data_IF_699425040027
#
_entry.id   IF_699425040027
#
_cell.length_a   1.000
_cell.length_b   1.000
_cell.length_c   1.000
_cell.angle_alpha   90.00
_cell.angle_beta   90.00
_cell.angle_gamma   90.00
#
_symmetry.space_group_name_H-M   'P 1'
#
loop_
_entity.id
_entity.type
_entity.pdbx_description
1 polymer ?
#
# COMPACT_ATOMS: atom_id res chain seq x y z
N UNK A 1 -10.67 2.63 21.38
CA UNK A 1 -9.54 3.21 21.97
C UNK A 1 -8.29 2.95 21.11
N UNK A 2 -7.84 3.92 19.80
CA UNK A 2 -6.66 4.12 19.41
C UNK A 2 -5.90 4.61 20.40
N UNK A 3 -4.96 4.13 20.87
CA UNK A 3 -3.61 4.55 21.78
C UNK A 3 -2.89 4.76 21.04
N UNK A 4 -2.27 6.72 20.99
CA UNK A 4 -1.10 7.01 20.15
C UNK A 4 -0.11 7.94 21.40
N UNK A 5 1.09 6.95 20.96
CA UNK A 5 2.22 7.38 22.02
C UNK A 5 3.47 8.07 20.74
N UNK A 6 3.47 9.04 20.84
CA UNK A 6 4.73 10.09 20.16
C UNK A 6 6.38 9.89 21.21
N UNK A 7 6.90 9.27 21.16
CA UNK A 7 8.07 9.69 22.38
C UNK A 7 9.13 10.90 22.24
N UNK A 8 9.22 11.90 22.27
CA UNK A 8 9.70 13.17 22.53
C UNK A 8 11.30 12.51 22.54
N UNK A 9 11.62 13.38 21.66
CA UNK A 9 13.43 13.66 21.29
C UNK A 9 13.54 14.23 22.44
N UNK A 10 14.90 13.49 23.18
CA UNK A 10 15.75 13.99 24.16
C UNK A 10 17.11 14.47 23.56
N UNK A 11 17.86 15.24 23.68
CA UNK A 11 18.93 16.11 23.18
C UNK A 11 20.25 15.15 24.19
N UNK A 12 21.15 14.61 24.29
CA UNK A 12 21.97 14.00 25.12
C UNK A 12 23.66 13.54 23.84
N UNK A 13 24.82 14.14 24.62
CA UNK A 13 26.03 14.45 24.23
C UNK A 13 26.62 13.54 24.15
N UNK A 14 27.92 12.86 23.05
CA UNK A 14 29.33 12.62 23.47
C UNK A 14 29.86 11.30 23.78
N UNK A 15 30.51 10.90 22.53
CA UNK A 15 31.89 9.71 23.05
C UNK A 15 31.93 8.66 23.50
N UNK A 16 32.32 7.80 22.77
CA UNK A 16 33.06 6.78 22.94
C UNK A 16 33.37 5.34 23.38
N UNK A 17 33.64 4.06 22.82
CA UNK A 17 34.30 2.58 23.29
C UNK A 17 32.83 1.62 24.38
N UNK A 18 33.17 1.03 23.99
CA UNK A 18 33.89 -0.57 23.79
C UNK A 18 33.22 -1.40 22.52
N UNK A 19 34.20 -2.38 21.73
CA UNK A 19 33.50 -3.45 20.59
C UNK A 19 33.79 -4.27 21.84
N UNK A 20 32.77 -5.51 22.23
CA UNK A 20 32.93 -6.81 22.84
C UNK A 20 31.92 -7.76 21.79
N UNK A 21 32.44 -8.55 20.94
CA UNK A 21 32.57 -9.63 19.98
C UNK A 21 32.29 -10.81 21.51
N UNK A 22 31.15 -11.19 21.05
CA UNK A 22 30.82 -12.92 21.74
C UNK A 22 30.86 -14.24 20.85
N UNK A 23 31.89 -15.30 21.02
CA UNK A 23 31.85 -15.79 20.49
C UNK A 23 30.82 -16.74 19.91
N UNK A 24 30.66 -17.40 18.75
CA UNK A 24 29.21 -18.28 17.96
C UNK A 24 29.20 -19.58 19.14
N UNK A 25 28.02 -19.39 19.07
CA UNK A 25 27.26 -20.55 19.66
C UNK A 25 25.61 -20.78 19.72
N UNK A 26 25.22 -21.65 18.65
CA UNK A 26 23.52 -21.93 18.42
C UNK A 26 22.60 -20.73 18.75
N UNK A 27 22.41 -19.45 19.28
CA UNK A 27 21.98 -18.55 19.28
C UNK A 27 21.56 -17.91 18.26
N UNK A 28 22.38 -17.80 16.94
CA UNK A 28 22.38 -17.46 15.51
C UNK A 28 21.67 -18.14 14.16
N UNK A 29 21.53 -18.87 14.52
CA UNK A 29 20.18 -20.06 14.07
C UNK A 29 18.63 -19.77 14.06
N UNK A 30 18.37 -19.61 15.17
CA UNK A 30 17.49 -19.58 15.68
C UNK A 30 16.68 -17.95 15.64
N UNK A 31 17.83 -17.06 15.90
CA UNK A 31 17.20 -15.50 15.42
C UNK A 31 17.16 -15.34 13.74
N UNK A 32 18.22 -15.91 12.61
CA UNK A 32 18.41 -16.28 11.24
C UNK A 32 17.36 -16.74 10.80
N UNK A 33 16.17 -17.79 11.73
CA UNK A 33 15.18 -17.92 11.37
C UNK A 33 13.80 -17.53 11.46
N UNK A 34 14.20 -16.39 12.56
CA UNK A 34 12.87 -15.64 13.22
C UNK A 34 12.92 -14.15 11.74
N UNK A 35 13.93 -13.88 11.54
CA UNK A 35 13.53 -12.48 10.39
C UNK A 35 13.19 -13.18 9.10
N UNK A 36 13.31 -14.49 8.78
CA UNK A 36 12.44 -14.53 7.60
C UNK A 36 10.67 -15.08 7.37
N UNK A 37 10.59 -13.91 8.42
CA UNK A 37 8.87 -13.91 8.94
C UNK A 37 8.33 -13.03 8.12
N UNK A 38 9.11 -12.14 7.72
CA UNK A 38 8.35 -10.96 6.60
C UNK A 38 8.82 -10.75 5.38
N UNK A 39 9.35 -12.03 4.56
CA UNK A 39 9.26 -12.24 3.39
C UNK A 39 8.34 -13.15 2.66
N UNK A 40 7.42 -13.89 3.82
CA UNK A 40 6.47 -14.27 2.94
C UNK A 40 5.10 -13.29 2.35
N UNK A 41 5.49 -13.01 1.00
CA UNK A 41 4.85 -12.53 0.42
C UNK A 41 3.74 -13.40 -0.23
N UNK A 42 2.26 -13.24 -0.65
CA UNK A 42 1.74 -13.31 -1.10
C UNK A 42 1.71 -13.32 -2.39
N UNK A 43 2.21 -14.69 -2.80
CA UNK A 43 2.87 -15.20 -4.34
C UNK A 43 1.79 -15.27 -5.34
N UNK A 44 0.45 -16.21 -4.82
CA UNK A 44 -0.82 -15.87 -5.67
C UNK A 44 -1.37 -14.41 -5.96
N UNK A 45 -1.47 -13.92 -4.89
CA UNK A 45 -1.80 -12.43 -5.18
C UNK A 45 -0.74 -11.25 -6.30
N UNK A 46 0.35 -11.82 -6.24
CA UNK A 46 1.80 -10.89 -6.87
C UNK A 46 0.95 -11.61 -7.82
N UNK A 47 1.19 -12.75 -8.52
CA UNK A 47 1.52 -13.80 -9.78
C UNK A 47 -0.23 -13.08 -10.68
N UNK A 48 -1.12 -12.63 -9.75
CA UNK A 48 -2.23 -12.45 -10.00
C UNK A 48 -2.12 -10.81 -10.95
N UNK A 49 -1.17 -9.70 -10.12
CA UNK A 49 -0.37 -8.78 -10.52
C UNK A 49 0.23 -9.11 -11.88
N UNK A 50 0.95 -10.03 -11.79
CA UNK A 50 1.79 -10.24 -12.65
C UNK A 50 0.89 -10.40 -14.05
N UNK A 51 0.30 -11.42 -14.08
CA UNK A 51 -0.40 -11.34 -15.41
C UNK A 51 -1.64 -10.32 -16.09
N UNK A 52 -1.67 -9.44 -14.91
CA UNK A 52 -3.04 -8.35 -15.39
C UNK A 52 -2.28 -7.36 -15.72
N UNK A 53 -1.03 -6.77 -15.25
CA UNK A 53 0.18 -5.93 -15.66
C UNK A 53 -0.33 -5.44 -17.28
N UNK A 54 -0.40 -6.60 -17.86
CA UNK A 54 -0.18 -6.13 -19.71
C UNK A 54 -1.69 -5.75 -19.94
N UNK A 55 -2.83 -5.78 -19.62
CA UNK A 55 -4.08 -5.39 -19.75
C UNK A 55 -4.08 -3.55 -20.82
N UNK A 56 -3.17 -2.88 -20.23
CA UNK A 56 -3.42 -1.34 -20.36
C UNK A 56 -2.50 -0.82 -21.37
N UNK A 57 -1.80 -2.33 -22.04
CA UNK A 57 -0.64 -1.34 -23.08
C UNK A 57 -1.39 -1.15 -24.36
N UNK A 58 -1.29 0.14 -24.99
CA UNK A 58 -1.77 0.66 -25.99
C UNK A 58 -1.32 1.00 -27.49
N UNK A 59 -0.39 1.85 -26.48
CA UNK A 59 1.25 2.81 -27.28
C UNK A 59 2.48 1.83 -26.82
N UNK A 60 2.87 0.63 -27.25
CA UNK A 60 4.27 0.14 -26.62
C UNK A 60 5.15 1.18 -26.38
N UNK A 61 5.75 2.21 -27.41
CA UNK A 61 6.42 3.44 -27.50
C UNK A 61 6.57 4.01 -25.94
N UNK A 62 4.93 3.93 -25.53
CA UNK A 62 4.97 4.93 -24.91
C UNK A 62 4.39 4.04 -22.93
N UNK A 63 4.10 2.91 -23.39
CA UNK A 63 3.79 2.13 -22.37
C UNK A 63 4.43 0.96 -22.20
N UNK A 64 5.54 0.48 -22.76
CA UNK A 64 6.10 -0.75 -22.76
C UNK A 64 6.62 -0.96 -21.14
N UNK A 65 7.05 0.31 -20.52
CA UNK A 65 7.45 0.04 -19.06
C UNK A 65 6.12 0.01 -17.89
N UNK A 66 4.79 0.41 -18.23
CA UNK A 66 3.61 0.03 -17.15
C UNK A 66 3.37 -0.80 -16.84
N UNK A 67 3.96 -1.92 -17.50
CA UNK A 67 3.96 -3.75 -16.86
C UNK A 67 4.83 -3.56 -15.90
N UNK A 68 6.04 -3.00 -15.99
CA UNK A 68 6.81 -3.09 -14.74
C UNK A 68 6.47 -2.34 -13.43
N UNK A 69 6.30 -1.16 -13.39
CA UNK A 69 5.84 -0.05 -12.28
C UNK A 69 4.34 -0.85 -12.10
N UNK A 70 3.46 -1.54 -12.62
CA UNK A 70 2.42 -2.25 -12.05
C UNK A 70 2.96 -3.36 -10.95
N UNK A 71 3.58 -4.20 -11.84
CA UNK A 71 4.57 -5.03 -10.79
C UNK A 71 4.92 -4.74 -9.32
N UNK A 72 5.76 -3.54 -9.40
CA UNK A 72 6.39 -3.32 -8.39
C UNK A 72 5.04 -3.08 -7.33
N UNK A 73 4.11 -2.13 -7.60
CA UNK A 73 3.12 -2.38 -6.73
C UNK A 73 1.95 -3.24 -6.38
N UNK A 74 2.60 -4.22 -7.24
CA UNK A 74 2.21 -5.55 -6.87
C UNK A 74 2.57 -6.32 -5.94
N UNK A 75 3.96 -6.24 -5.88
CA UNK A 75 4.83 -6.65 -4.67
C UNK A 75 4.57 -5.80 -3.22
N UNK A 76 4.74 -4.61 -4.05
CA UNK A 76 4.13 -4.25 -2.45
C UNK A 76 2.86 -4.34 -2.14
N UNK A 77 1.24 -5.12 -2.46
CA UNK A 77 0.68 -5.31 -2.70
C UNK A 77 0.21 -6.96 -1.61
N UNK A 78 1.64 -7.41 -2.27
CA UNK A 78 1.60 -8.80 -1.97
C UNK A 78 2.28 -8.91 -0.28
N UNK A 79 2.98 -8.05 0.02
CA UNK A 79 3.65 -7.84 0.77
C UNK A 79 3.22 -7.41 1.76
N UNK A 80 2.35 -6.61 1.79
CA UNK A 80 1.07 -6.05 2.98
C UNK A 80 0.09 -7.00 3.35
N UNK A 81 -0.77 -7.56 2.10
CA UNK A 81 -1.67 -8.76 2.40
C UNK A 81 -1.58 -9.23 2.99
N UNK A 82 -2.55 -9.24 3.90
CA UNK A 82 -2.87 -10.65 5.55
C UNK A 82 -2.22 -10.45 6.32
N UNK A 83 -1.17 -9.39 6.77
CA UNK A 83 -0.78 -8.80 7.59
C UNK A 83 -2.04 -8.08 8.79
N UNK A 84 -1.76 -8.38 10.10
CA UNK A 84 -2.51 -8.51 11.02
C UNK A 84 -1.68 -7.72 12.51
N UNK A 85 -2.02 -7.77 13.48
CA UNK A 85 -1.55 -7.14 14.94
C UNK A 85 -0.55 -8.01 15.24
N UNK A 86 -0.79 -9.66 15.26
CA UNK A 86 -0.20 -10.47 15.53
C UNK A 86 1.12 -10.80 15.40
N UNK A 87 0.98 -10.35 13.98
CA UNK A 87 2.65 -10.38 12.89
C UNK A 87 3.61 -9.06 13.27
N UNK A 88 2.87 -8.23 14.41
CA UNK A 88 3.57 -7.07 14.30
C UNK A 88 4.14 -6.71 15.43
N UNK A 89 3.88 -7.99 16.54
CA UNK A 89 4.03 -7.71 17.54
C UNK A 89 4.82 -9.04 18.31
N UNK A 90 6.00 -8.77 19.22
CA UNK A 90 6.65 -9.76 19.92
C UNK A 90 6.01 -10.34 20.81
N UNK A 91 6.57 -11.52 21.22
CA UNK A 91 5.84 -12.34 22.47
C UNK A 91 5.68 -11.92 24.09
N UNK A 92 5.53 -10.28 24.10
CA UNK A 92 4.95 -9.84 25.22
C UNK A 92 4.21 -8.80 24.83
N UNK A 93 3.59 -8.64 23.35
CA UNK A 93 2.50 -7.83 22.79
C UNK A 93 3.03 -6.41 22.82
N UNK A 94 4.49 -6.13 22.81
CA UNK A 94 5.09 -5.13 22.64
C UNK A 94 5.52 -5.03 21.09
N UNK A 95 5.15 -3.63 20.27
CA UNK A 95 5.92 -3.58 19.10
C UNK A 95 7.12 -3.86 18.63
N UNK A 96 7.50 -5.15 17.68
CA UNK A 96 8.45 -5.84 16.98
C UNK A 96 9.53 -4.68 16.46
N UNK A 97 10.53 -5.17 16.36
CA UNK A 97 11.46 -4.25 15.49
C UNK A 97 12.29 -4.76 14.57
N UNK A 98 12.70 -4.09 13.57
CA UNK A 98 13.74 -5.03 12.66
C UNK A 98 14.91 -4.52 13.44
N UNK A 99 16.31 -4.82 12.42
CA UNK A 99 17.74 -4.85 12.98
C UNK A 99 18.31 -3.89 13.27
N UNK A 100 17.64 -2.73 12.60
CA UNK A 100 17.66 -1.15 13.40
C UNK A 100 17.34 -0.27 14.46
N UNK A 101 16.43 -1.52 15.35
CA UNK A 101 15.29 -1.22 15.84
C UNK A 101 14.20 -0.06 15.75
N UNK A 102 14.16 -0.16 14.78
CA UNK A 102 13.08 0.57 13.67
C UNK A 102 11.51 -0.43 13.83
N UNK A 103 10.39 0.00 14.24
CA UNK A 103 9.72 -0.85 14.77
C UNK A 103 8.72 -0.89 13.47
N UNK A 104 8.66 -2.31 13.28
CA UNK A 104 7.92 -3.08 12.06
C UNK A 104 6.52 -2.67 11.56
N UNK A 105 5.90 -2.08 12.85
CA UNK A 105 4.54 -1.55 12.59
C UNK A 105 4.92 0.27 11.07
N UNK A 106 5.80 0.85 11.55
CA UNK A 106 5.89 1.90 11.37
C UNK A 106 6.56 1.60 9.27
N UNK A 107 7.42 0.64 9.95
CA UNK A 107 7.50 -0.13 8.11
C UNK A 107 6.99 -0.45 7.01
N UNK A 108 5.72 -0.92 7.89
CA UNK A 108 4.38 -1.28 6.99
C UNK A 108 3.34 -0.31 6.57
N UNK A 109 3.36 0.74 7.33
CA UNK A 109 2.18 1.85 7.45
C UNK A 109 3.02 2.66 6.41
N UNK A 110 4.78 2.98 6.66
CA UNK A 110 4.93 3.39 5.29
C UNK A 110 4.66 3.35 3.66
N UNK A 111 4.98 1.71 3.98
CA UNK A 111 5.18 0.94 2.46
C UNK A 111 3.51 1.02 2.09
N UNK A 112 2.67 0.89 3.13
CA UNK A 112 1.27 1.30 2.71
C UNK A 112 0.35 2.41 2.65
N UNK A 113 0.96 3.44 3.02
CA UNK A 113 1.09 4.83 2.74
C UNK A 113 1.49 4.84 1.24
N UNK A 114 2.86 4.64 0.75
CA UNK A 114 3.36 4.70 -0.44
C UNK A 114 2.32 4.10 -1.33
N UNK A 115 2.20 2.81 -1.07
CA UNK A 115 1.38 1.68 -1.95
C UNK A 115 -0.16 2.77 -2.58
N UNK A 116 -0.75 3.37 -1.65
CA UNK A 116 -2.05 3.99 -1.96
C UNK A 116 -1.61 5.29 -2.72
N UNK A 117 -0.57 6.29 -2.81
CA UNK A 117 -0.50 6.91 -3.74
C UNK A 117 0.13 6.96 -4.87
N UNK A 118 0.79 5.68 -4.90
CA UNK A 118 1.18 4.85 -5.66
C UNK A 118 0.26 4.43 -6.89
N UNK A 119 -0.58 3.62 -6.45
CA UNK A 119 -1.80 2.94 -7.17
C UNK A 119 -3.06 4.43 -7.86
N UNK A 120 -2.94 4.78 -6.94
CA UNK A 120 -4.10 6.32 -7.02
C UNK A 120 -2.92 7.04 -8.47
N UNK A 121 -2.10 7.14 -8.14
CA UNK A 121 -1.68 7.92 -9.32
C UNK A 121 -1.02 7.52 -10.73
N UNK A 122 -1.23 6.31 -10.32
CA UNK A 122 -1.35 5.12 -11.56
C UNK A 122 -2.83 4.93 -12.55
N UNK A 123 -3.88 5.14 -11.90
CA UNK A 123 -5.60 4.97 -11.87
C UNK A 123 -5.61 6.70 -12.33
N UNK A 124 -4.67 7.86 -11.86
CA UNK A 124 -4.90 9.41 -12.49
C UNK A 124 -4.40 9.64 -13.52
N UNK A 125 -3.11 8.97 -14.12
CA UNK A 125 -2.91 8.45 -15.33
C UNK A 125 -3.34 8.30 -16.25
N UNK A 126 -4.39 7.42 -15.99
CA UNK A 126 -5.74 6.55 -16.82
C UNK A 126 -6.56 7.17 -17.33
N UNK A 127 -6.89 7.42 -16.16
CA UNK A 127 -8.18 8.41 -16.10
C UNK A 127 -7.92 9.57 -17.07
N UNK A 128 -6.52 10.33 -16.70
CA UNK A 128 -6.63 11.66 -17.90
C UNK A 128 -6.19 11.34 -19.24
N UNK A 129 -5.78 9.91 -19.44
CA UNK A 129 -5.24 10.02 -20.43
C UNK A 129 -6.49 9.42 -21.77
N UNK A 130 -7.69 8.45 -20.89
CA UNK A 130 -9.36 8.55 -21.88
C UNK A 130 -9.95 9.74 -21.88
N UNK A 131 -9.75 10.90 -20.86
CA UNK A 131 -10.39 12.39 -21.13
C UNK A 131 -9.18 12.62 -22.75
N UNK A 132 -8.55 12.99 -22.50
CA UNK A 132 -7.86 13.09 -23.73
C UNK A 132 -8.41 12.12 -25.04
N UNK A 133 -8.22 10.94 -24.92
CA UNK A 133 -8.50 9.88 -25.91
C UNK A 133 -9.32 8.92 -25.36
N UNK A 134 -10.57 9.14 -26.21
CA UNK A 134 -11.77 8.07 -25.09
C UNK A 134 -11.50 6.57 -26.00
N UNK A 135 -11.19 7.08 -27.59
CA UNK A 135 -11.24 5.99 -28.50
C UNK A 135 -10.12 4.29 -28.13
N UNK A 136 -9.32 5.13 -26.68
CA UNK A 136 -8.32 3.75 -26.29
C UNK A 136 -8.82 2.93 -25.52
N UNK A 137 -10.02 2.94 -25.14
CA UNK A 137 -10.92 1.63 -24.26
C UNK A 137 -12.29 1.89 -24.47
N UNK A 138 -13.28 0.64 -23.88
CA UNK A 138 -14.40 0.48 -23.95
C UNK A 138 -15.21 1.30 -23.18
N UNK A 139 -16.51 1.84 -22.44
CA UNK A 139 -17.08 2.52 -22.38
C UNK A 139 -17.04 1.86 -20.74
N UNK A 140 -17.06 0.89 -20.94
CA UNK A 140 -16.83 -0.46 -19.34
C UNK A 140 -15.26 -0.13 -18.86
N UNK A 141 -14.60 -0.06 -19.19
CA UNK A 141 -13.22 0.15 -19.08
C UNK A 141 -13.08 1.49 -18.58
N UNK A 142 -13.55 3.10 -18.91
CA UNK A 142 -13.87 4.26 -18.56
C UNK A 142 -14.69 4.29 -17.19
N UNK A 143 -16.09 3.50 -17.12
CA UNK A 143 -16.65 3.39 -15.90
C UNK A 143 -15.72 3.09 -14.89
N UNK A 144 -14.78 1.93 -15.11
CA UNK A 144 -14.49 1.21 -14.13
C UNK A 144 -13.41 1.94 -13.30
N UNK A 145 -12.49 2.57 -14.28
CA UNK A 145 -11.31 3.62 -13.85
C UNK A 145 -11.98 4.85 -13.02
N UNK A 146 -13.04 5.45 -13.83
CA UNK A 146 -13.51 6.57 -12.55
C UNK A 146 -14.04 5.98 -11.47
N UNK A 147 -14.91 4.97 -11.35
CA UNK A 147 -15.69 3.98 -9.97
C UNK A 147 -14.09 3.70 -8.84
N UNK A 148 -13.25 2.91 -9.19
CA UNK A 148 -11.81 2.80 -8.61
C UNK A 148 -11.34 4.11 -8.74
N UNK A 149 -10.79 5.39 -9.15
CA UNK A 149 -10.31 6.54 -8.82
C UNK A 149 -11.28 7.27 -7.37
N UNK A 150 -12.74 7.43 -7.64
CA UNK A 150 -13.23 7.69 -6.84
C UNK A 150 -13.29 7.29 -5.38
N UNK A 151 -13.41 5.80 -5.34
CA UNK A 151 -12.82 5.00 -4.04
C UNK A 151 -11.28 5.02 -3.57
N UNK A 152 -10.59 5.20 -4.58
CA UNK A 152 -9.38 5.84 -3.91
C UNK A 152 -9.08 7.28 -3.48
N UNK A 153 -9.84 7.85 -4.35
CA UNK A 153 -9.73 9.86 -3.78
C UNK A 153 -10.08 10.14 -2.20
N UNK A 154 -11.06 9.32 -1.94
CA UNK A 154 -11.51 9.17 -0.48
C UNK A 154 -10.69 9.26 0.63
N UNK A 155 -9.75 8.47 0.25
CA UNK A 155 -8.32 8.35 1.53
C UNK A 155 -6.92 8.70 0.69
N UNK A 156 -6.71 9.15 -0.84
CA UNK A 156 -5.77 9.72 -1.28
C UNK A 156 -5.77 11.18 -1.11
N UNK A 157 -6.78 11.47 -1.18
CA UNK A 157 -6.87 13.35 -1.24
C UNK A 157 -6.33 13.74 0.25
N UNK A 158 -7.11 13.49 1.53
CA UNK A 158 -6.15 13.94 2.62
C UNK A 158 -5.32 13.50 3.10
N UNK A 159 -4.58 11.63 2.51
CA UNK A 159 -3.50 11.74 3.41
C UNK A 159 -2.37 12.79 2.19
N UNK A 160 -2.76 13.14 0.73
CA UNK A 160 -1.65 13.82 0.02
C UNK A 160 -1.87 15.61 0.89
N UNK A 161 -2.94 15.91 0.62
CA UNK A 161 -3.13 17.59 1.23
C UNK A 161 -3.69 17.97 2.24
N UNK A 162 -4.06 16.61 3.05
CA UNK A 162 -4.50 17.37 4.86
C UNK A 162 -5.86 17.68 4.65
N UNK A 163 -6.70 17.57 3.93
CA UNK A 163 -8.26 18.20 3.75
C UNK A 163 -8.89 17.23 2.97
N UNK A 164 -9.58 16.79 3.62
CA UNK A 164 -10.99 15.78 2.98
C UNK A 164 -11.67 15.95 1.98
N UNK A 165 -11.82 14.64 1.25
CA UNK A 165 -12.43 14.62 -0.16
C UNK A 165 -13.40 14.92 -0.28
N UNK A 166 -13.66 16.09 -1.43
CA UNK A 166 -14.76 17.14 -1.66
C UNK A 166 -16.44 16.38 -1.38
N UNK A 167 -16.55 15.53 -1.77
CA UNK A 167 -17.73 14.88 -1.60
C UNK A 167 -17.86 14.30 -0.05
N UNK A 168 -17.00 14.07 0.58
CA UNK A 168 -16.82 13.50 1.53
C UNK A 168 -16.76 14.72 3.05
N UNK A 169 -16.60 15.97 2.76
CA UNK A 169 -15.82 16.76 3.44
C UNK A 169 -16.59 17.25 4.66
N UNK A 170 -18.06 16.97 4.60
CA UNK A 170 -18.73 17.13 5.66
C UNK A 170 -18.60 16.07 6.90
N UNK A 171 -18.11 14.59 6.49
CA UNK A 171 -18.07 13.65 7.59
C UNK A 171 -17.17 12.90 7.86
N UNK A 172 -15.78 13.32 7.24
CA UNK A 172 -14.73 12.97 7.08
C UNK A 172 -13.85 13.77 7.71
N UNK A 173 -12.70 13.51 8.41
CA UNK A 173 -11.74 13.45 9.11
C UNK A 173 -10.44 14.43 7.92
N UNK A 174 -9.98 15.44 8.55
CA UNK A 174 -9.18 16.03 7.32
C UNK A 174 -7.95 15.34 7.35
N UNK A 175 -7.44 14.41 8.10
CA UNK A 175 -6.74 13.99 7.95
C UNK A 175 -7.25 12.27 8.71
N UNK A 176 -6.90 11.25 8.03
CA UNK A 176 -7.17 9.91 8.88
C UNK A 176 -6.87 9.01 9.31
N UNK A 177 -7.04 8.37 10.54
CA UNK A 177 -5.93 7.62 11.57
C UNK A 177 -5.95 6.71 10.84
N UNK A 178 -4.50 6.89 10.88
CA UNK A 178 -3.70 5.09 10.41
C UNK A 178 -3.55 4.83 11.42
N UNK A 179 -3.74 3.17 10.87
CA UNK A 179 -3.17 2.04 11.98
C UNK A 179 -4.06 0.54 11.57
N UNK A 180 -4.26 -0.37 12.24
CA UNK A 180 -3.98 -1.62 11.88
C UNK A 180 -5.97 -1.81 12.94
N UNK A 181 -6.62 -2.50 12.29
CA UNK A 181 -7.91 -2.85 12.31
C UNK A 181 -8.19 -4.22 12.13
N UNK A 182 -9.34 -4.52 12.65
CA UNK A 182 -9.36 -6.07 12.62
C UNK A 182 -9.34 -7.10 11.23
N UNK A 183 -9.65 -6.20 9.94
CA UNK A 183 -8.94 -6.47 8.29
C UNK A 183 -7.35 -6.04 8.21
N UNK A 184 -6.35 -5.59 9.08
CA UNK A 184 -5.39 -5.52 8.89
C UNK A 184 -5.36 -4.19 9.07
N UNK A 185 -4.63 -3.89 7.74
CA UNK A 185 -3.84 -2.29 7.29
C UNK A 185 -4.81 -1.78 7.16
N UNK A 186 -5.65 -0.66 7.87
CA UNK A 186 -6.35 0.51 7.32
C UNK A 186 -6.39 2.03 7.50
N UNK A 187 -7.31 2.81 7.48
CA UNK A 187 -7.34 4.25 7.44
C UNK A 187 -8.95 4.61 8.17
N UNK A 188 -8.71 5.36 9.56
CA UNK A 188 -10.02 5.42 9.67
C UNK A 188 -10.57 6.96 9.08
N UNK A 189 -11.31 7.15 8.31
CA UNK A 189 -11.86 8.81 7.80
C UNK A 189 -12.78 9.28 8.78
N UNK A 190 -13.45 8.29 9.58
CA UNK A 190 -14.29 8.67 10.31
C UNK A 190 -15.13 7.56 11.55
N UNK A 191 -16.08 8.27 12.93
CA UNK A 191 -15.59 7.13 13.68
C UNK A 191 -16.79 5.95 13.17
N UNK A 192 -17.49 5.88 12.14
CA UNK A 192 -17.72 4.66 12.00
C UNK A 192 -17.48 4.24 10.29
N UNK A 193 -16.44 4.70 9.83
CA UNK A 193 -15.48 4.33 8.35
C UNK A 193 -13.93 3.64 8.56
N UNK A 194 -13.99 2.67 8.94
CA UNK A 194 -12.09 2.45 8.09
C UNK A 194 -12.03 2.09 6.74
N UNK A 195 -11.36 2.53 5.85
CA UNK A 195 -11.29 1.81 4.47
C UNK A 195 -9.69 1.09 5.19
N UNK A 196 -9.37 -0.54 4.34
CA UNK A 196 -8.95 -1.13 4.27
C UNK A 196 -7.85 -1.48 2.76
N UNK A 197 -6.35 -1.52 3.66
CA UNK A 197 -5.68 -2.04 2.20
C UNK A 197 -5.73 -2.72 1.07
N UNK A 198 -6.35 -4.11 1.99
CA UNK A 198 -7.00 -5.11 0.89
C UNK A 198 -8.24 -4.83 0.01
N UNK A 199 -9.48 -4.03 0.84
CA UNK A 199 -10.04 -3.25 0.14
C UNK A 199 -10.02 -2.42 -1.25
N UNK A 200 -8.70 -1.66 -1.47
CA UNK A 200 -8.65 -0.87 -2.04
C UNK A 200 -7.90 -1.71 -2.83
N UNK A 201 -7.28 -2.14 -2.67
CA UNK A 201 -6.21 -3.61 -3.31
C UNK A 201 -7.09 -4.45 -4.60
N UNK A 202 -8.36 -5.02 -4.06
CA UNK A 202 -9.12 -5.78 -4.69
C UNK A 202 -9.95 -4.76 -5.49
N UNK A 203 -10.47 -3.97 -5.41
CA UNK A 203 -11.15 -2.99 -6.06
C UNK A 203 -10.34 -2.60 -6.95
N UNK A 204 -8.67 -1.98 -6.80
CA UNK A 204 -7.72 -2.08 -7.99
C UNK A 204 -7.89 -3.30 -9.11
N UNK A 205 -7.75 -4.64 -8.81
CA UNK A 205 -7.68 -5.61 -9.43
C UNK A 205 -8.61 -5.90 -10.12
N UNK A 206 -10.05 -5.37 -9.85
CA UNK A 206 -11.19 -5.38 -9.89
C UNK A 206 -11.21 -4.57 -11.36
N UNK A 207 -10.74 -3.32 -11.41
CA UNK A 207 -10.17 -2.40 -12.22
C UNK A 207 -9.30 -2.93 -13.47
N UNK A 208 -8.45 -3.58 -13.20
CA UNK A 208 -7.29 -3.84 -14.05
C UNK A 208 -8.20 -5.04 -14.96
N UNK A 209 -8.90 -5.61 -14.22
CA UNK A 209 -9.52 -6.91 -15.07
C UNK A 209 -10.54 -6.52 -15.99
N UNK A 210 -11.40 -5.53 -15.70
CA UNK A 210 -12.38 -4.94 -16.64
C UNK A 210 -12.04 -4.15 -17.95
N UNK A 211 -10.20 -3.72 -18.00
CA UNK A 211 -9.73 -3.10 -18.76
C UNK A 211 -9.86 -3.48 -20.35
N UNK A 212 -10.52 -3.14 -21.63
CA UNK A 212 -10.38 -3.54 -22.36
C UNK A 212 -9.81 -2.47 -23.27
N UNK A 213 -9.13 -2.93 -24.59
CA UNK A 213 -9.45 -1.74 -25.86
C UNK A 213 -10.32 -1.56 -26.60
N UNK A 214 -11.27 -0.63 -26.79
CA UNK A 214 -11.90 -0.46 -27.78
C UNK A 214 -11.77 -0.98 -29.00
N UNK A 215 -12.60 -2.16 -29.89
CA UNK A 215 -12.45 -3.09 -30.68
C UNK A 215 -12.39 -1.47 -31.93
N UNK A 216 -11.46 -1.67 -33.36
CA UNK A 216 -11.37 -1.22 -34.05
C UNK A 216 -12.39 -1.04 -34.95
N UNK A 217 -13.14 0.29 -35.73
CA UNK A 217 -14.40 0.24 -36.21
C UNK A 217 -13.78 -1.18 -37.48
N UNK A 218 -14.91 -1.72 -37.52
CA UNK A 218 -14.58 -2.76 -38.28
C UNK A 218 -15.63 -2.27 -39.99
#
# INVERSE_FOLDING_TARGET
>A
MCQTLVPRLAKGTGADTVRNRVPGGAQGDIIGARIQGHDDMDMARYETWVTRSFRWIRDPARDGSLPHHIQLLGLADAKLRGIRREDLVDTQGEWATDDNDIALRDHVMIQAHLWVLGVYEFIRMLDERLRHDPSLATDASVAAITATKRVFSRLRVPLAKREPEQRHAKHDYPVPLPGLGPQGIGWQLNDSLIVYQEELSDAFMTMLEALRPRPDPV
#
